data_IF_965848896357
#
_entry.id   IF_965848896357
#
_cell.length_a   1.000
_cell.length_b   1.000
_cell.length_c   1.000
_cell.angle_alpha   90.00
_cell.angle_beta   90.00
_cell.angle_gamma   90.00
#
_symmetry.space_group_name_H-M   'P 1'
#
loop_
_entity.id
_entity.type
_entity.pdbx_description
1 polymer ?
#
# COMPACT_ATOMS: atom_id res chain seq x y z
N UNK A 1 -21.91 58.78 -53.85
CA UNK A 1 -20.45 58.12 -52.71
C UNK A 1 -20.99 57.03 -51.96
N UNK A 2 -21.44 55.85 -51.96
CA UNK A 2 -22.00 54.65 -51.50
C UNK A 2 -21.16 53.87 -50.78
N UNK A 3 -20.87 53.79 -49.11
CA UNK A 3 -19.27 53.42 -48.72
C UNK A 3 -20.29 51.81 -48.24
N UNK A 4 -19.79 50.66 -48.97
CA UNK A 4 -19.79 49.53 -48.50
C UNK A 4 -18.97 48.77 -47.33
N UNK A 5 -19.90 48.71 -46.42
CA UNK A 5 -19.82 47.91 -44.72
C UNK A 5 -19.10 46.58 -44.93
N UNK A 6 -18.09 46.25 -44.70
CA UNK A 6 -17.74 44.52 -45.07
C UNK A 6 -18.34 43.68 -44.33
N UNK A 7 -18.70 42.86 -44.44
CA UNK A 7 -19.49 41.38 -43.83
C UNK A 7 -18.86 41.05 -42.92
N UNK A 8 -19.59 40.68 -41.60
CA UNK A 8 -18.49 40.04 -40.12
C UNK A 8 -18.71 38.52 -40.75
N UNK A 9 -18.00 37.63 -40.95
CA UNK A 9 -18.10 36.25 -41.36
C UNK A 9 -17.92 35.90 -39.36
N UNK A 10 -19.92 35.37 -39.69
CA UNK A 10 -19.86 33.97 -38.35
C UNK A 10 -18.60 32.90 -38.28
N UNK A 11 -17.76 33.04 -37.16
CA UNK A 11 -17.32 32.01 -36.54
C UNK A 11 -17.60 31.46 -35.85
N UNK A 12 -18.48 30.38 -36.10
CA UNK A 12 -18.94 29.19 -34.96
C UNK A 12 -17.85 28.86 -34.56
N UNK A 13 -17.62 29.35 -33.13
CA UNK A 13 -16.79 27.87 -32.45
C UNK A 13 -17.04 27.02 -32.22
N UNK A 14 -16.62 26.02 -32.46
CA UNK A 14 -16.94 24.57 -32.01
C UNK A 14 -16.13 24.15 -30.95
N UNK A 15 -16.78 24.06 -29.88
CA UNK A 15 -16.53 23.66 -28.32
C UNK A 15 -15.00 23.07 -28.76
N UNK A 16 -14.15 23.11 -28.39
CA UNK A 16 -12.78 22.28 -27.91
C UNK A 16 -13.38 20.72 -27.07
N UNK A 17 -13.22 19.49 -27.89
CA UNK A 17 -13.04 18.55 -27.22
C UNK A 17 -12.56 18.79 -25.83
N UNK A 18 -13.37 18.49 -24.63
CA UNK A 18 -13.16 18.40 -23.31
C UNK A 18 -11.90 17.71 -23.37
N UNK A 19 -10.76 18.49 -22.55
CA UNK A 19 -9.23 17.78 -22.60
C UNK A 19 -9.77 16.81 -21.45
N UNK A 20 -10.24 15.48 -21.47
CA UNK A 20 -10.17 14.40 -20.13
C UNK A 20 -9.16 14.57 -19.21
N UNK A 21 -9.52 14.62 -18.14
CA UNK A 21 -8.70 14.99 -16.90
C UNK A 21 -8.20 13.36 -16.54
N UNK A 22 -7.22 13.10 -16.55
CA UNK A 22 -6.73 11.48 -16.42
C UNK A 22 -7.26 11.06 -15.60
N UNK A 23 -7.49 9.71 -15.76
CA UNK A 23 -9.05 8.77 -14.96
C UNK A 23 -7.91 8.74 -13.42
N UNK A 24 -8.02 8.99 -11.89
CA UNK A 24 -7.19 8.56 -10.85
C UNK A 24 -6.80 7.02 -11.01
N UNK A 25 -5.68 6.45 -10.74
CA UNK A 25 -5.51 5.51 -10.70
C UNK A 25 -6.66 4.16 -9.81
N UNK A 26 -6.65 3.52 -10.68
CA UNK A 26 -7.16 2.20 -9.60
C UNK A 26 -6.24 1.49 -8.49
N UNK A 27 -6.68 0.51 -7.56
CA UNK A 27 -5.88 -0.41 -6.68
C UNK A 27 -6.36 -1.81 -6.52
N UNK A 28 -5.90 -2.61 -6.71
CA UNK A 28 -6.44 -4.02 -6.40
C UNK A 28 -5.40 -4.71 -5.55
N UNK A 29 -5.99 -4.78 -4.48
CA UNK A 29 -5.13 -5.57 -3.30
C UNK A 29 -5.26 -7.02 -3.03
N UNK A 30 -4.37 -7.47 -3.08
CA UNK A 30 -4.45 -9.08 -2.77
C UNK A 30 -4.55 -9.46 -1.27
N UNK A 31 -5.98 -10.15 -1.68
CA UNK A 31 -5.73 -10.48 0.25
C UNK A 31 -6.49 -12.27 0.08
N UNK A 32 -6.21 -12.87 -0.85
CA UNK A 32 -7.04 -14.26 -0.80
C UNK A 32 -6.17 -15.42 -0.49
N UNK A 33 -4.51 -15.03 0.28
CA UNK A 33 -3.79 -16.45 0.57
C UNK A 33 -4.38 -16.40 1.69
N UNK A 34 -3.83 -18.17 1.94
CA UNK A 34 -4.36 -19.03 3.18
C UNK A 34 -3.21 -18.30 4.44
N UNK A 35 -2.12 -17.81 4.09
CA UNK A 35 -1.18 -17.28 5.31
C UNK A 35 -1.23 -18.54 6.50
N UNK A 36 -1.07 -19.86 5.69
CA UNK A 36 -0.49 -21.29 7.04
C UNK A 36 0.10 -21.11 7.61
N UNK A 37 1.59 -20.21 7.44
CA UNK A 37 2.72 -19.76 8.52
C UNK A 37 2.10 -18.91 9.64
N UNK A 38 1.25 -18.33 9.52
CA UNK A 38 0.95 -17.46 10.58
C UNK A 38 0.11 -18.80 11.73
N UNK A 39 -0.27 -19.95 11.86
CA UNK A 39 -0.77 -21.12 12.64
C UNK A 39 -1.96 -20.28 13.08
N UNK A 40 -3.02 -19.64 12.38
CA UNK A 40 -4.09 -18.83 13.02
C UNK A 40 -5.46 -19.10 12.17
N UNK A 41 -6.80 -19.21 12.58
CA UNK A 41 -7.44 -19.44 11.98
C UNK A 41 -8.11 -17.80 11.39
N UNK A 42 -7.23 -16.79 11.55
CA UNK A 42 -7.96 -15.23 11.47
C UNK A 42 -6.89 -15.37 9.45
N UNK A 43 -7.26 -14.77 8.86
CA UNK A 43 -6.65 -14.55 7.67
C UNK A 43 -5.05 -13.92 8.51
N UNK A 44 -3.87 -14.21 7.03
CA UNK A 44 -2.82 -13.21 7.31
C UNK A 44 -3.42 -11.32 7.35
N UNK A 45 -3.50 -10.92 6.36
CA UNK A 45 -3.84 -10.04 6.67
C UNK A 45 -5.10 -9.33 7.30
N UNK A 46 -5.77 -9.86 8.64
CA UNK A 46 -6.32 -9.33 8.97
C UNK A 46 -6.09 -9.41 10.73
N UNK A 47 -4.58 -9.60 10.93
CA UNK A 47 -3.54 -9.71 11.80
C UNK A 47 -3.48 -7.75 11.79
N UNK A 48 -3.49 -7.30 13.13
CA UNK A 48 -3.18 -6.33 13.48
C UNK A 48 -1.67 -5.58 13.65
N UNK A 49 -1.56 -4.43 13.21
CA UNK A 49 -0.06 -3.69 13.49
C UNK A 49 -0.46 -2.36 13.82
N UNK A 50 0.15 -1.80 14.91
CA UNK A 50 -0.04 -0.78 15.53
C UNK A 50 -2.04 -0.43 15.66
N UNK A 51 -2.55 -1.64 16.12
CA UNK A 51 -4.10 -1.57 16.47
C UNK A 51 -5.29 -1.64 15.07
N UNK A 52 -4.47 -1.56 13.98
CA UNK A 52 -5.33 -1.44 12.63
C UNK A 52 -5.11 -2.63 12.43
N UNK A 53 -5.75 -3.75 11.44
CA UNK A 53 -5.78 -4.70 10.65
C UNK A 53 -4.73 -4.44 9.49
N UNK A 54 -3.57 -4.86 8.92
CA UNK A 54 -2.35 -4.88 7.54
C UNK A 54 -3.39 -4.63 6.64
N UNK A 55 -4.42 -5.13 6.05
CA UNK A 55 -5.43 -4.73 5.07
C UNK A 55 -5.95 -3.46 5.50
N UNK A 56 -6.17 -2.21 6.34
CA UNK A 56 -6.53 -1.40 6.60
C UNK A 56 -5.79 -0.19 6.05
N UNK A 57 -4.76 -0.69 6.37
CA UNK A 57 -2.87 0.23 6.30
C UNK A 57 -2.94 0.39 4.89
N UNK A 58 -2.66 -0.73 4.17
CA UNK A 58 -2.72 -1.16 2.57
C UNK A 58 -3.66 0.09 2.00
N UNK A 59 -4.98 -0.18 2.52
CA UNK A 59 -6.23 0.44 1.67
C UNK A 59 -6.24 1.54 2.27
N UNK A 60 -5.90 2.36 3.05
CA UNK A 60 -5.53 3.87 3.42
C UNK A 60 -4.70 4.36 2.95
N UNK A 61 -3.64 3.57 2.65
CA UNK A 61 -2.36 4.10 1.33
C UNK A 61 -2.58 4.29 0.21
N UNK A 62 -3.29 3.69 -0.76
CA UNK A 62 -3.81 3.43 -1.81
C UNK A 62 -4.72 5.01 -2.13
N UNK A 63 -5.70 4.89 -1.04
CA UNK A 63 -6.35 6.20 -0.85
C UNK A 63 -6.06 7.38 -0.69
N UNK A 64 -4.63 7.38 0.06
CA UNK A 64 -4.31 8.49 0.32
C UNK A 64 -2.74 8.99 -0.81
N UNK A 65 -2.98 7.91 -1.67
CA UNK A 65 -2.51 8.05 -2.92
C UNK A 65 -3.09 8.50 -4.27
N UNK A 66 -4.72 8.78 -4.16
CA UNK A 66 -5.43 9.10 -4.65
C UNK A 66 -6.08 8.06 -5.67
N UNK A 67 -5.72 6.69 -5.28
CA UNK A 67 -6.54 5.67 -6.13
C UNK A 67 -7.97 5.34 -5.66
N UNK A 68 -9.13 5.32 -6.76
CA UNK A 68 -10.45 5.07 -6.77
C UNK A 68 -10.77 4.68 -8.03
N UNK A 69 -11.42 3.24 -8.44
CA UNK A 69 -11.64 2.69 -7.42
C UNK A 69 -10.94 1.66 -6.56
N UNK A 70 -11.25 1.40 -5.75
CA UNK A 70 -10.18 0.08 -4.97
C UNK A 70 -10.89 -1.24 -4.52
N UNK A 71 -10.34 -2.16 -4.99
CA UNK A 71 -10.93 -3.81 -5.21
C UNK A 71 -10.16 -4.49 -4.40
N UNK A 72 -10.46 -5.04 -3.47
CA UNK A 72 -10.06 -6.13 -2.39
C UNK A 72 -10.20 -7.63 -3.40
N UNK A 73 -8.96 -7.89 -3.63
CA UNK A 73 -9.41 -9.80 -3.81
C UNK A 73 -9.38 -10.72 -2.82
N UNK A 74 -10.03 -11.00 -2.21
CA UNK A 74 -10.60 -12.01 -1.12
C UNK A 74 -10.40 -13.74 -1.19
N UNK A 75 -10.45 -14.77 -0.77
CA UNK A 75 -10.23 -15.86 -0.64
C UNK A 75 -10.92 -16.36 0.38
N UNK A 76 -9.78 -17.16 0.92
CA UNK A 76 -9.90 -17.84 2.31
C UNK A 76 -10.58 -16.60 3.05
N UNK A 77 -10.96 -17.20 4.15
CA UNK A 77 -11.46 -15.79 5.38
C UNK A 77 -12.29 -14.71 4.61
N UNK A 78 -12.75 -14.48 3.39
CA UNK A 78 -13.23 -13.62 3.10
C UNK A 78 -14.19 -12.99 3.91
N UNK A 79 -15.28 -13.06 4.39
CA UNK A 79 -15.56 -12.45 5.38
C UNK A 79 -15.61 -11.74 6.96
N UNK A 80 -14.02 -12.57 7.43
CA UNK A 80 -13.15 -11.81 8.66
C UNK A 80 -12.54 -10.25 7.16
N UNK A 81 -12.01 -10.66 6.24
CA UNK A 81 -11.43 -9.81 5.60
C UNK A 81 -12.46 -8.76 5.69
N UNK A 82 -14.03 -8.79 5.07
CA UNK A 82 -15.23 -7.92 4.53
C UNK A 82 -15.26 -7.05 6.22
N UNK A 83 -15.06 -7.97 7.27
CA UNK A 83 -15.40 -7.36 9.14
C UNK A 83 -14.17 -6.27 8.75
N UNK A 84 -13.28 -6.34 8.73
CA UNK A 84 -11.72 -5.75 8.86
C UNK A 84 -11.97 -4.71 8.20
N UNK A 85 -12.83 -4.65 6.82
CA UNK A 85 -12.94 -3.12 6.21
C UNK A 85 -14.25 -2.82 6.31
N UNK A 86 -15.13 -2.89 7.29
CA UNK A 86 -16.29 -2.51 7.31
C UNK A 86 -16.45 -0.71 7.25
N UNK A 87 -17.13 -0.59 6.71
CA UNK A 87 -17.10 1.11 6.38
C UNK A 87 -16.18 1.81 5.72
N UNK A 88 -15.07 1.06 4.89
CA UNK A 88 -13.96 1.36 4.17
C UNK A 88 -14.82 1.12 2.03
N UNK A 89 -14.56 2.34 1.70
CA UNK A 89 -15.34 2.34 0.19
C UNK A 89 -13.94 1.72 -0.85
N UNK A 90 -14.58 0.33 -0.41
CA UNK A 90 -13.46 -0.86 -1.47
C UNK A 90 -14.90 -1.84 -2.00
N UNK A 91 -14.18 -2.07 -2.70
CA UNK A 91 -15.66 -2.88 -3.57
C UNK A 91 -14.51 -4.58 -3.22
N UNK A 92 -15.36 -5.73 -3.74
CA UNK A 92 -14.76 -6.95 -3.47
C UNK A 92 -14.90 -7.72 -4.51
N UNK A 93 -13.60 -8.68 -4.95
CA UNK A 93 -13.80 -9.60 -6.05
C UNK A 93 -13.51 -10.88 -5.35
N UNK A 94 -13.78 -11.85 -5.55
CA UNK A 94 -13.91 -13.17 -5.19
C UNK A 94 -12.66 -14.23 -5.80
N UNK A 95 -11.36 -14.69 -5.53
CA UNK A 95 -10.76 -15.89 -5.87
C UNK A 95 -11.16 -16.89 -5.39
N UNK A 96 -12.13 -17.73 -6.03
CA UNK A 96 -12.20 -18.95 -5.50
C UNK A 96 -11.26 -20.39 -5.68
N UNK A 97 -10.39 -20.25 -6.61
CA UNK A 97 -9.39 -21.14 -6.53
C UNK A 97 -7.90 -20.89 -6.30
N UNK A 98 -7.48 -20.61 -5.40
CA UNK A 98 -5.81 -20.14 -5.21
C UNK A 98 -4.60 -20.72 -6.42
N UNK A 99 -5.12 -20.03 -7.33
CA UNK A 99 -3.83 -20.02 -8.77
C UNK A 99 -3.13 -19.13 -9.00
N UNK A 100 -2.35 -18.30 -8.18
CA UNK A 100 -1.31 -17.71 -7.72
C UNK A 100 -1.65 -16.18 -7.64
N UNK A 101 -1.20 -15.25 -7.45
CA UNK A 101 -1.25 -13.95 -7.70
C UNK A 101 -1.59 -13.25 -9.08
N UNK A 102 -0.72 -13.78 -10.06
CA UNK A 102 -1.49 -13.30 -11.71
C UNK A 102 -3.28 -13.51 -11.74
N UNK A 103 -3.73 -15.14 -11.22
CA UNK A 103 -5.13 -15.47 -10.98
C UNK A 103 -6.04 -14.28 -9.99
N UNK A 104 -5.42 -13.97 -8.89
CA UNK A 104 -5.97 -13.28 -8.47
C UNK A 104 -6.28 -11.72 -8.86
N UNK A 105 -5.18 -11.18 -9.39
CA UNK A 105 -5.73 -10.08 -10.01
C UNK A 105 -6.74 -10.18 -10.94
N UNK A 106 -6.54 -10.91 -11.72
CA UNK A 106 -7.43 -11.13 -13.09
C UNK A 106 -8.77 -11.25 -12.37
N UNK A 107 -9.31 -12.05 -11.19
CA UNK A 107 -10.21 -12.12 -10.68
C UNK A 107 -11.22 -10.74 -10.59
N UNK A 108 -10.23 -9.41 -10.11
CA UNK A 108 -10.63 -7.91 -9.98
C UNK A 108 -11.07 -7.45 -10.91
N UNK A 109 -11.07 -8.09 -12.37
CA UNK A 109 -11.38 -7.17 -13.58
C UNK A 109 -12.57 -6.60 -13.79
N UNK A 110 -13.51 -7.59 -13.23
CA UNK A 110 -15.22 -7.26 -13.21
C UNK A 110 -15.49 -6.03 -12.39
N UNK A 111 -14.62 -5.92 -11.18
CA UNK A 111 -14.77 -5.09 -10.60
C UNK A 111 -14.06 -3.74 -10.54
N UNK A 112 -13.67 -3.26 -11.61
CA UNK A 112 -12.91 -3.03 -12.14
C UNK A 112 -13.56 -2.37 -13.84
N UNK A 113 -14.32 -2.62 -14.25
CA UNK A 113 -15.31 -2.30 -15.09
C UNK A 113 -15.42 -0.97 -15.63
N UNK A 114 -15.63 -0.26 -16.61
CA UNK A 114 -15.85 1.23 -16.77
C UNK A 114 -14.63 1.86 -16.11
N UNK A 115 -13.83 1.01 -15.67
CA UNK A 115 -12.31 1.54 -15.31
C UNK A 115 -11.29 1.77 -16.12
N UNK A 116 -10.63 3.22 -17.07
CA UNK A 116 -9.50 3.09 -18.07
C UNK A 116 -8.46 4.04 -17.65
N UNK A 117 -7.89 4.22 -16.58
CA UNK A 117 -7.08 4.36 -15.67
C UNK A 117 -5.69 3.23 -15.20
N UNK A 118 -4.38 3.68 -15.34
CA UNK A 118 -3.50 2.62 -14.50
C UNK A 118 -4.27 1.88 -12.82
N UNK A 119 -3.41 0.78 -13.00
CA UNK A 119 -4.41 0.44 -12.04
C UNK A 119 -3.05 -0.17 -11.31
N UNK A 120 -2.73 -0.14 -9.53
CA UNK A 120 -1.83 -0.38 -8.69
C UNK A 120 -2.76 -1.53 -8.39
N UNK A 121 -1.22 -2.96 -8.02
CA UNK A 121 -1.76 -4.04 -7.92
C UNK A 121 -0.50 -4.15 -6.65
N UNK A 122 -1.40 -4.02 -5.07
CA UNK A 122 -0.54 -3.91 -4.09
C UNK A 122 -0.54 -5.22 -3.74
N UNK A 123 0.42 -6.20 -2.18
CA UNK A 123 -0.03 -7.05 -1.54
C UNK A 123 -0.67 -6.59 0.12
N UNK A 124 -1.63 -7.13 0.47
CA UNK A 124 -2.66 -6.66 1.61
C UNK A 124 -1.75 -7.16 2.88
N UNK A 125 -0.53 -7.18 2.40
CA UNK A 125 0.16 -8.03 4.03
C UNK A 125 1.40 -7.31 4.17
N UNK A 126 1.69 -6.08 3.25
CA UNK A 126 2.49 -4.75 3.82
C UNK A 126 2.18 -4.10 4.14
N UNK A 127 1.65 -3.94 5.41
CA UNK A 127 1.13 -2.41 6.29
C UNK A 127 2.31 -1.36 6.37
N UNK A 128 3.19 -1.03 6.09
CA UNK A 128 3.94 -0.11 5.95
C UNK A 128 4.18 0.38 4.91
N UNK A 129 3.43 0.00 3.75
CA UNK A 129 3.35 0.77 2.59
C UNK A 129 3.16 2.56 2.48
N UNK A 130 3.89 3.65 1.94
CA UNK A 130 3.41 4.96 2.37
C UNK A 130 2.76 5.46 1.08
N UNK A 131 2.16 6.02 1.11
CA UNK A 131 1.31 6.74 -0.08
C UNK A 131 2.21 7.76 -1.11
N UNK A 132 3.09 8.29 -0.03
CA UNK A 132 4.35 9.38 -0.92
C UNK A 132 4.81 7.77 -2.12
N UNK A 133 4.82 7.27 -2.01
CA UNK A 133 5.98 5.90 -3.03
C UNK A 133 4.77 5.34 -4.06
N UNK A 134 3.60 5.51 -3.65
CA UNK A 134 2.60 5.36 -4.49
C UNK A 134 2.43 6.54 -5.59
N UNK A 135 2.49 7.95 -4.89
CA UNK A 135 2.19 9.05 -5.90
C UNK A 135 3.75 9.19 -6.86
N UNK A 136 4.82 8.83 -6.01
CA UNK A 136 6.29 8.46 -6.69
C UNK A 136 5.83 7.64 -7.89
N UNK A 137 5.54 6.57 -7.65
CA UNK A 137 5.03 5.60 -9.14
C UNK A 137 4.09 6.04 -9.75
N UNK A 138 3.01 6.75 -9.85
CA UNK A 138 1.99 7.49 -10.35
C UNK A 138 2.76 8.54 -11.05
N UNK A 139 3.42 9.33 -11.14
CA UNK A 139 4.40 10.33 -11.41
C UNK A 139 5.36 9.60 -12.65
N UNK A 140 6.10 8.44 -11.86
CA UNK A 140 7.38 8.12 -12.97
C UNK A 140 6.30 6.96 -14.17
N UNK A 141 4.76 6.70 -13.72
CA UNK A 141 3.84 5.93 -14.60
C UNK A 141 3.71 6.92 -15.82
N UNK A 142 3.47 8.91 -15.66
CA UNK A 142 2.46 9.26 -16.33
C UNK A 142 1.97 9.61 -15.98
N UNK A 143 1.13 9.45 -14.66
CA UNK A 143 -0.57 9.71 -14.00
C UNK A 143 -0.66 11.07 -14.31
N UNK A 144 -1.57 12.11 -14.78
CA UNK A 144 -1.25 13.19 -15.20
C UNK A 144 -0.59 14.05 -15.87
N UNK A 145 0.40 13.56 -16.64
CA UNK A 145 0.86 14.04 -17.89
C UNK A 145 -0.08 13.91 -19.03
N UNK A 146 -0.44 15.36 -19.32
CA UNK A 146 -1.21 15.06 -20.83
C UNK A 146 -1.39 13.97 -21.82
N UNK A 147 -2.16 13.59 -22.53
CA UNK A 147 -2.92 13.21 -23.53
C UNK A 147 -1.77 12.61 -24.66
N UNK A 148 -0.37 13.47 -24.68
CA UNK A 148 0.56 12.70 -25.62
C UNK A 148 1.43 12.14 -25.11
N UNK A 149 2.17 12.21 -24.21
CA UNK A 149 3.29 11.05 -23.35
C UNK A 149 2.72 9.21 -23.37
N UNK A 150 2.99 9.04 -23.76
CA UNK A 150 2.86 7.23 -23.95
C UNK A 150 3.68 7.06 -22.81
N UNK A 151 2.90 7.03 -21.93
CA UNK A 151 3.84 6.21 -20.29
C UNK A 151 4.02 4.81 -20.45
N UNK A 152 4.94 4.28 -19.49
CA UNK A 152 5.21 3.14 -19.44
C UNK A 152 3.75 2.03 -19.40
N UNK A 153 4.35 0.47 -19.57
CA UNK A 153 3.61 -0.22 -19.91
C UNK A 153 2.93 -0.75 -18.33
N UNK A 154 4.34 -0.92 -17.69
CA UNK A 154 4.44 -0.69 -15.95
C UNK A 154 5.52 -0.22 -15.42
N UNK A 155 5.12 0.07 -14.00
CA UNK A 155 6.34 0.66 -13.02
C UNK A 155 5.89 0.03 -12.23
N UNK A 156 7.68 -0.71 -11.74
CA UNK A 156 7.68 -1.51 -10.51
C UNK A 156 8.27 -1.17 -9.48
N UNK A 157 8.08 -1.15 -8.19
CA UNK A 157 8.44 -0.67 -7.10
C UNK A 157 9.94 -1.62 -6.96
N UNK A 158 10.89 -1.22 -6.55
CA UNK A 158 12.11 -2.44 -5.76
C UNK A 158 12.66 -1.59 -4.63
N UNK A 159 13.18 -2.22 -4.45
CA UNK A 159 14.02 -2.08 -2.72
C UNK A 159 15.38 -2.59 -2.42
N UNK A 160 16.18 -2.33 -2.37
CA UNK A 160 17.82 -3.00 -1.68
C UNK A 160 17.27 -3.61 0.01
N UNK A 161 17.78 -4.63 0.12
CA UNK A 161 17.66 -5.19 1.35
C UNK A 161 18.69 -5.91 2.12
N UNK A 162 19.28 -6.26 3.26
CA UNK A 162 20.45 -6.87 3.78
C UNK A 162 19.76 -8.64 3.82
N UNK A 163 18.53 -8.61 3.88
CA UNK A 163 18.44 -9.98 3.97
C UNK A 163 17.26 -10.11 2.98
N UNK A 164 17.50 -11.18 1.67
CA UNK A 164 16.61 -11.17 0.69
C UNK A 164 15.75 -12.21 0.53
N UNK A 165 16.14 -13.18 1.55
CA UNK A 165 15.49 -14.23 1.71
C UNK A 165 14.21 -14.18 1.34
N UNK A 166 13.41 -15.17 0.78
CA UNK A 166 11.73 -15.12 0.25
C UNK A 166 11.14 -14.56 -0.27
N UNK A 167 11.80 -13.35 -0.83
CA UNK A 167 11.72 -12.24 -1.82
C UNK A 167 11.66 -12.40 -3.25
N UNK A 168 11.00 -11.76 -4.52
CA UNK A 168 11.34 -12.50 -5.67
C UNK A 168 12.97 -10.93 -5.98
N UNK A 169 13.32 -11.47 -6.45
CA UNK A 169 15.09 -10.61 -7.27
C UNK A 169 14.29 -9.78 -8.86
N UNK A 170 14.82 -8.77 -8.38
CA UNK A 170 14.80 -7.98 -9.61
C UNK A 170 16.35 -8.50 -10.47
N UNK A 171 16.55 -8.55 -11.79
CA UNK A 171 17.35 -9.03 -12.26
C UNK A 171 17.00 -7.98 -13.12
N UNK A 172 18.33 -7.41 -14.01
CA UNK A 172 18.62 -6.32 -14.65
C UNK A 172 19.78 -6.38 -15.41
N UNK A 173 19.63 -5.86 -17.18
CA UNK A 173 20.58 -6.19 -17.96
C UNK A 173 21.58 -5.36 -17.44
N UNK A 174 22.60 -5.51 -18.78
CA UNK A 174 24.22 -4.76 -18.26
C UNK A 174 23.73 -2.93 -18.62
N UNK A 175 22.83 -2.75 -18.59
CA UNK A 175 22.44 -1.35 -18.50
C UNK A 175 21.78 -1.06 -17.57
N UNK A 176 21.21 -1.95 -17.20
CA UNK A 176 20.65 -1.31 -15.69
C UNK A 176 19.32 -1.33 -16.27
N UNK A 177 18.63 -1.66 -17.12
CA UNK A 177 16.99 -1.89 -16.62
C UNK A 177 16.76 -3.14 -16.56
N UNK A 178 15.41 -2.90 -15.70
CA UNK A 178 15.09 -4.63 -15.38
C UNK A 178 14.47 -5.51 -16.53
N UNK A 179 14.47 -7.08 -16.66
CA UNK A 179 14.36 -7.85 -17.43
C UNK A 179 13.39 -7.79 -17.11
N UNK A 180 13.67 -9.00 -15.82
CA UNK A 180 12.46 -9.97 -14.87
C UNK A 180 12.72 -9.63 -13.70
N UNK A 181 11.75 -10.16 -13.37
CA UNK A 181 11.46 -10.90 -11.55
C UNK A 181 11.05 -12.19 -11.33
N UNK A 182 12.38 -12.94 -10.86
CA UNK A 182 12.63 -14.03 -10.56
C UNK A 182 12.48 -14.56 -8.93
N UNK A 183 11.26 -15.25 -8.70
CA UNK A 183 10.81 -15.65 -7.27
C UNK A 183 11.55 -16.29 -6.85
N UNK A 184 11.93 -16.09 -5.21
CA UNK A 184 12.73 -17.33 -4.89
C UNK A 184 12.68 -18.94 -4.82
N UNK A 185 11.97 -19.21 -4.92
CA UNK A 185 11.19 -20.85 -5.40
C UNK A 185 12.14 -20.88 -6.87
N UNK A 186 12.31 -20.19 -7.87
CA UNK A 186 12.58 -19.82 -9.15
C UNK A 186 14.08 -19.54 -9.37
N UNK A 187 14.54 -19.11 -8.32
CA UNK A 187 15.70 -18.28 -8.27
C UNK A 187 17.10 -19.33 -8.29
N UNK A 188 18.13 -19.51 -9.17
CA UNK A 188 19.29 -20.20 -9.01
C UNK A 188 20.38 -19.51 -7.57
N UNK A 189 21.53 -19.89 -7.14
CA UNK A 189 22.41 -19.59 -6.66
C UNK A 189 22.73 -17.88 -7.00
N UNK A 190 23.25 -17.87 -8.04
CA UNK A 190 23.80 -16.38 -8.67
C UNK A 190 22.50 -15.52 -8.29
N UNK A 191 21.23 -15.39 -9.04
CA UNK A 191 20.18 -14.81 -8.73
C UNK A 191 19.58 -14.78 -7.14
N UNK A 192 19.77 -15.60 -6.29
CA UNK A 192 19.39 -15.76 -4.97
C UNK A 192 20.56 -14.26 -3.98
N UNK A 193 21.63 -14.35 -4.97
CA UNK A 193 22.63 -12.79 -4.47
C UNK A 193 22.51 -11.63 -4.42
N UNK A 194 20.98 -11.45 -5.15
CA UNK A 194 21.31 -9.98 -5.25
C UNK A 194 20.26 -9.61 -4.43
N UNK A 195 21.03 -8.35 -4.01
CA UNK A 195 20.19 -7.87 -2.77
C UNK A 195 19.07 -7.34 -3.34
N UNK A 196 18.72 -6.17 -4.65
CA UNK A 196 17.53 -5.83 -4.99
C UNK A 196 16.16 -6.64 -5.18
N UNK A 197 15.37 -6.49 -4.53
CA UNK A 197 14.05 -7.09 -4.10
C UNK A 197 13.09 -6.81 -4.84
N UNK A 198 11.82 -7.57 -5.17
CA UNK A 198 10.20 -7.22 -5.39
C UNK A 198 9.85 -6.96 -3.95
N UNK A 199 9.12 -5.83 -3.87
CA UNK A 199 8.13 -5.85 -3.21
C UNK A 199 6.91 -5.97 -3.31
N UNK A 200 6.30 -6.70 -4.26
CA UNK A 200 5.19 -6.88 -4.75
C UNK A 200 4.68 -5.84 -4.91
N UNK A 201 4.42 -4.35 -5.17
CA UNK A 201 4.44 -2.86 -5.71
C UNK A 201 4.02 -3.01 -7.22
N UNK A 202 3.29 -2.79 -7.90
CA UNK A 202 3.21 -2.54 -8.92
C UNK A 202 2.13 -1.12 -9.88
N UNK A 203 2.17 -0.63 -10.68
CA UNK A 203 1.63 0.32 -11.62
C UNK A 203 1.17 0.04 -12.78
N UNK A 204 -0.03 -0.80 -13.54
CA UNK A 204 -0.23 -1.24 -14.51
C UNK A 204 -0.67 -0.38 -15.42
N UNK A 205 -0.85 -0.37 -16.75
CA UNK A 205 -1.54 0.19 -17.53
C UNK A 205 -3.13 -0.92 -17.85
N UNK A 206 -4.03 -0.18 -18.90
CA UNK A 206 -5.20 -0.97 -19.01
C UNK A 206 -4.77 -2.38 -19.80
N UNK A 207 -3.70 -2.23 -20.39
CA UNK A 207 -3.16 -4.05 -21.26
C UNK A 207 -2.94 -5.01 -20.37
N UNK A 208 -2.73 -4.79 -18.80
CA UNK A 208 -2.80 -5.91 -18.14
C UNK A 208 -3.46 -6.89 -17.81
N UNK A 209 -5.02 -6.56 -18.69
CA UNK A 209 -5.55 -7.36 -18.49
C UNK A 209 -5.33 -8.64 -19.74
N UNK A 210 -5.06 -8.25 -20.76
CA UNK A 210 -4.31 -9.04 -22.24
C UNK A 210 -3.19 -9.84 -22.04
N UNK A 211 -2.28 -9.07 -21.61
CA UNK A 211 -1.13 -10.17 -20.43
C UNK A 211 -1.10 -10.95 -18.99
N UNK A 212 -2.68 -10.94 -18.88
CA UNK A 212 -2.93 -11.80 -17.63
C UNK A 212 -3.23 -13.05 -18.59
N UNK A 213 -3.99 -13.18 -19.37
CA UNK A 213 -4.59 -13.90 -19.92
C UNK A 213 -3.60 -14.22 -21.11
N UNK A 214 -2.65 -14.23 -20.99
CA UNK A 214 -1.41 -14.97 -21.78
C UNK A 214 -0.22 -15.38 -20.40
N UNK A 215 -0.41 -15.62 -19.56
CA UNK A 215 0.44 -15.73 -18.50
C UNK A 215 0.68 -17.71 -18.48
N UNK A 216 1.67 -18.43 -18.19
CA UNK A 216 1.62 -19.42 -18.01
C UNK A 216 1.56 -19.76 -16.46
N UNK A 217 2.06 -21.20 -16.23
CA UNK A 217 1.90 -21.86 -15.22
C UNK A 217 3.69 -22.39 -14.69
N UNK A 218 4.52 -22.38 -15.67
CA UNK A 218 5.77 -23.24 -16.27
C UNK A 218 6.47 -22.77 -14.93
N UNK A 219 5.85 -23.06 -13.39
CA UNK A 219 7.20 -22.49 -12.46
C UNK A 219 6.85 -23.48 -11.04
N UNK A 220 8.01 -23.30 -10.33
CA UNK A 220 8.13 -24.26 -9.13
C UNK A 220 6.69 -24.32 -8.26
N UNK A 221 5.80 -23.40 -8.78
CA UNK A 221 4.54 -23.43 -7.75
C UNK A 221 3.42 -23.85 -8.64
N UNK A 222 4.06 -23.91 -10.12
CA UNK A 222 2.77 -24.42 -11.21
C UNK A 222 0.78 -23.40 -10.63
N UNK A 223 1.53 -21.82 -10.58
CA UNK A 223 0.49 -21.18 -10.40
C UNK A 223 1.11 -19.87 -11.30
N UNK A 224 0.29 -19.07 -11.76
CA UNK A 224 0.10 -17.62 -12.42
C UNK A 224 0.62 -16.62 -11.37
N UNK A 225 2.12 -16.01 -12.36
CA UNK A 225 2.67 -15.15 -11.25
C UNK A 225 2.62 -13.73 -11.60
N UNK A 226 1.99 -12.84 -11.05
CA UNK A 226 2.22 -11.32 -11.33
C UNK A 226 3.47 -10.82 -11.73
N UNK A 227 4.52 -11.62 -11.16
CA UNK A 227 6.08 -11.32 -11.32
C UNK A 227 6.84 -11.47 -12.71
N UNK A 228 5.29 -12.48 -13.55
CA UNK A 228 5.48 -12.86 -15.07
C UNK A 228 5.58 -11.60 -15.89
N UNK A 229 4.55 -10.54 -15.35
CA UNK A 229 4.19 -9.91 -16.14
C UNK A 229 5.28 -8.53 -16.54
N UNK A 230 6.32 -7.99 -16.11
CA UNK A 230 7.57 -7.71 -16.94
C UNK A 230 7.90 -7.96 -17.95
N UNK A 231 8.18 -9.13 -18.23
CA UNK A 231 8.61 -9.61 -19.17
C UNK A 231 8.11 -9.93 -20.08
N UNK A 232 6.74 -10.41 -19.70
CA UNK A 232 5.79 -9.90 -21.20
C UNK A 232 4.94 -8.49 -21.64
N UNK A 233 5.62 -7.03 -20.78
CA UNK A 233 5.13 -6.06 -21.50
C UNK A 233 6.71 -5.98 -22.65
N UNK A 234 7.53 -6.13 -21.61
CA UNK A 234 9.00 -6.12 -22.56
C UNK A 234 8.67 -6.74 -23.80
N UNK A 235 8.39 -7.78 -23.72
CA UNK A 235 8.19 -8.44 -25.30
C UNK A 235 6.77 -8.17 -25.95
N UNK A 236 5.97 -7.31 -25.24
CA UNK A 236 5.32 -6.40 -26.23
C UNK A 236 5.74 -4.94 -26.59
N UNK A 237 6.99 -4.40 -26.57
CA UNK A 237 7.39 -3.53 -26.97
C UNK A 237 7.30 -2.35 -26.34
N UNK A 238 6.61 -2.34 -24.28
CA UNK A 238 6.00 -1.62 -23.93
C UNK A 238 7.17 -1.67 -22.66
N UNK A 239 7.85 -0.34 -22.42
CA UNK A 239 8.81 0.30 -21.45
C UNK A 239 8.43 -0.53 -20.16
N UNK A 240 8.77 -1.10 -18.93
CA UNK A 240 8.94 -0.95 -18.38
C UNK A 240 10.01 0.12 -17.17
N UNK A 241 9.19 0.41 -15.94
CA UNK A 241 10.17 1.53 -15.19
C UNK A 241 10.50 0.79 -13.80
N UNK A 242 11.25 1.28 -13.11
CA UNK A 242 11.30 0.82 -11.84
C UNK A 242 11.11 2.57 -10.58
N UNK A 243 10.87 2.39 -9.68
CA UNK A 243 10.94 3.38 -9.01
C UNK A 243 11.43 2.24 -7.16
N UNK A 244 12.82 2.90 -6.76
CA UNK A 244 13.62 2.43 -5.87
C UNK A 244 12.45 2.92 -4.46
N UNK A 245 12.15 2.25 -3.81
CA UNK A 245 11.39 2.64 -2.53
C UNK A 245 13.05 3.05 -1.05
N UNK A 246 12.91 4.54 -0.99
CA UNK A 246 13.83 4.89 -0.20
C UNK A 246 13.72 4.34 1.03
N UNK A 247 12.74 3.76 1.80
CA UNK A 247 12.47 3.43 3.17
C UNK A 247 12.49 1.87 3.08
N UNK A 248 13.82 1.16 3.14
CA UNK A 248 13.37 -0.64 3.02
C UNK A 248 12.41 -1.43 4.28
N UNK A 249 12.02 -0.56 5.22
CA UNK A 249 11.11 -1.00 6.03
C UNK A 249 9.31 -1.18 4.93
N UNK A 250 9.25 -0.25 4.03
CA UNK A 250 7.83 -0.57 3.51
C UNK A 250 7.88 -1.49 2.49
N UNK A 251 9.01 -2.45 2.48
CA UNK A 251 9.07 -3.82 1.79
C UNK A 251 8.40 -5.16 2.93
N UNK A 252 8.91 -4.96 3.90
CA UNK A 252 8.14 -5.78 5.08
C UNK A 252 6.69 -6.14 4.89
N UNK A 253 6.50 -7.52 5.03
CA UNK A 253 5.11 -8.27 5.03
C UNK A 253 5.83 -9.68 6.08
N UNK A 254 4.23 -9.37 6.90
CA UNK A 254 4.08 -10.63 7.66
C UNK A 254 3.93 -11.85 7.03
N UNK A 255 4.78 -13.30 6.81
CA UNK A 255 4.20 -13.90 6.62
C UNK A 255 3.92 -15.29 7.91
N UNK A 256 4.58 -14.53 8.77
CA UNK A 256 4.52 -15.58 10.32
C UNK A 256 4.50 -14.49 11.58
N UNK A 257 4.61 -15.25 12.56
CA UNK A 257 4.54 -13.91 13.76
C UNK A 257 6.01 -13.18 13.93
N UNK A 258 6.90 -13.93 13.80
CA UNK A 258 8.19 -13.37 13.93
C UNK A 258 8.03 -12.41 13.13
N UNK A 259 7.33 -12.27 11.57
CA UNK A 259 7.77 -10.94 10.80
C UNK A 259 6.50 -10.10 11.30
N UNK A 260 5.41 -10.47 11.93
CA UNK A 260 4.14 -9.67 12.75
C UNK A 260 5.06 -8.39 13.89
N UNK A 261 5.76 -9.70 14.51
CA UNK A 261 6.16 -8.57 15.56
C UNK A 261 7.36 -7.53 15.00
N UNK A 262 7.66 -7.91 14.30
CA UNK A 262 8.95 -6.83 13.30
C UNK A 262 8.26 -5.70 12.99
N UNK A 263 7.32 -6.21 11.94
CA UNK A 263 5.96 -4.91 11.16
C UNK A 263 5.42 -3.77 12.62
N UNK A 264 5.13 -5.06 14.00
CA UNK A 264 4.81 -3.59 14.63
C UNK A 264 5.50 -3.26 15.33
N UNK A 265 6.84 -3.64 15.61
CA UNK A 265 8.04 -2.65 16.23
C UNK A 265 7.95 -1.43 15.27
N UNK A 266 8.59 -2.20 13.74
CA UNK A 266 8.42 -0.29 12.80
C UNK A 266 7.30 0.22 13.21
N UNK A 267 6.30 -0.16 12.61
CA UNK A 267 4.93 0.73 12.80
C UNK A 267 4.79 1.61 14.35
N UNK A 268 4.91 1.09 15.20
CA UNK A 268 5.32 1.83 16.51
C UNK A 268 6.33 3.15 16.03
N UNK A 269 7.50 2.60 15.76
CA UNK A 269 8.38 3.45 16.27
C UNK A 269 8.44 4.65 14.82
N UNK A 270 7.72 4.29 13.98
CA UNK A 270 6.83 5.16 12.73
C UNK A 270 6.14 6.13 13.37
N UNK A 271 4.98 5.96 14.64
CA UNK A 271 4.24 6.78 14.97
C UNK A 271 4.71 7.53 16.21
N UNK A 272 5.61 7.00 17.12
CA UNK A 272 6.55 7.46 18.10
C UNK A 272 7.32 8.61 17.07
N UNK A 273 7.50 8.17 16.41
CA UNK A 273 8.90 9.48 15.67
C UNK A 273 7.63 11.13 14.64
N UNK A 274 6.81 10.41 14.53
CA UNK A 274 5.91 11.68 14.08
C UNK A 274 5.08 12.32 15.20
N UNK A 275 5.10 11.42 16.32
CA UNK A 275 4.17 12.55 17.19
C UNK A 275 5.53 13.44 17.92
N UNK A 276 6.58 12.84 18.49
CA UNK A 276 7.87 13.70 18.37
C UNK A 276 8.57 14.46 17.67
N UNK A 277 8.36 14.47 16.41
CA UNK A 277 8.02 15.87 15.62
C UNK A 277 7.57 17.02 15.51
N UNK A 278 5.78 16.28 16.00
CA UNK A 278 4.72 17.14 16.34
C UNK A 278 5.28 17.81 17.80
N UNK A 279 5.92 17.86 18.31
CA UNK A 279 6.05 18.28 19.67
C UNK A 279 5.81 17.64 20.86
N UNK A 280 5.86 16.34 20.83
CA UNK A 280 5.49 15.53 21.90
C UNK A 280 7.27 14.97 22.41
N UNK A 281 7.21 14.89 23.81
CA UNK A 281 8.12 13.73 24.48
C UNK A 281 7.87 12.89 24.75
N UNK A 282 8.34 11.79 23.98
CA UNK A 282 8.60 10.15 24.89
C UNK A 282 9.95 9.92 25.73
N UNK A 283 9.96 9.75 26.60
CA UNK A 283 11.32 9.33 27.52
C UNK A 283 11.91 7.70 27.30
N UNK A 284 11.15 7.23 26.37
CA UNK A 284 11.20 5.98 26.42
C UNK A 284 10.43 5.45 24.88
N UNK A 285 10.99 5.78 24.12
CA UNK A 285 10.27 5.24 22.82
C UNK A 285 10.07 4.04 22.17
N UNK A 286 10.94 3.17 22.56
CA UNK A 286 11.19 1.85 22.12
C UNK A 286 10.04 1.06 22.99
N UNK A 287 9.46 1.53 24.21
CA UNK A 287 8.64 0.72 24.97
C UNK A 287 7.48 1.60 25.56
N UNK A 288 7.14 3.01 24.31
CA UNK A 288 5.84 3.76 24.20
C UNK A 288 5.20 2.60 22.92
N UNK A 289 3.59 2.34 23.35
CA UNK A 289 2.84 1.31 22.52
C UNK A 289 2.32 2.38 22.21
N UNK A 290 1.79 3.14 20.92
CA UNK A 290 0.53 3.77 20.76
C UNK A 290 -0.18 3.17 19.19
N UNK A 291 -1.22 3.22 19.32
CA UNK A 291 -2.28 2.60 18.71
C UNK A 291 -1.92 3.57 17.21
N UNK A 292 -2.45 3.29 16.04
CA UNK A 292 -2.31 4.33 14.67
C UNK A 292 -3.20 5.46 14.84
N UNK A 293 -4.41 5.29 15.72
CA UNK A 293 -5.62 5.87 15.60
C UNK A 293 -5.27 6.98 16.78
N UNK A 294 -4.78 6.92 17.62
CA UNK A 294 -4.22 7.59 18.97
C UNK A 294 -4.10 9.10 18.19
N UNK A 295 -4.08 10.18 19.04
CA UNK A 295 -4.39 11.66 18.75
C UNK A 295 -3.38 11.88 19.80
N UNK A 296 -2.40 12.64 19.83
CA UNK A 296 -1.40 13.81 20.76
C UNK A 296 -1.68 14.77 20.38
N UNK A 297 -2.04 15.91 21.56
CA UNK A 297 -1.66 17.20 21.25
C UNK A 297 -0.06 17.65 21.54
N UNK A 298 0.58 18.66 20.81
CA UNK A 298 1.84 19.26 21.93
C UNK A 298 2.15 18.86 22.95
N UNK A 299 3.26 19.06 23.50
CA UNK A 299 4.02 19.09 24.50
C UNK A 299 3.30 18.41 25.23
N UNK A 300 2.82 17.28 25.27
CA UNK A 300 2.56 16.28 25.85
C UNK A 300 3.57 15.45 26.23
N UNK A 301 3.80 14.82 27.70
CA UNK A 301 4.70 14.35 28.02
C UNK A 301 4.45 12.49 28.60
N UNK A 302 5.40 11.75 27.47
CA UNK A 302 4.69 9.90 27.93
C UNK A 302 5.89 9.64 28.63
N UNK A 303 6.13 8.74 29.60
CA UNK A 303 6.44 8.15 30.75
C UNK A 303 7.24 6.71 30.11
N UNK A 304 8.37 6.00 30.48
CA UNK A 304 7.87 4.59 29.90
C UNK A 304 7.18 3.57 30.06
N UNK A 305 7.08 2.50 29.37
CA UNK A 305 5.94 1.52 29.48
C UNK A 305 4.55 2.34 29.35
N UNK A 306 4.10 3.15 28.40
CA UNK A 306 2.94 3.86 28.52
C UNK A 306 2.43 3.17 26.95
N UNK A 307 0.66 2.45 27.45
CA UNK A 307 0.16 2.00 26.73
C UNK A 307 -1.11 3.12 26.18
N UNK A 308 -1.41 3.95 24.76
CA UNK A 308 -2.34 4.58 24.13
C UNK A 308 -2.89 3.80 23.38
N UNK A 309 -4.19 3.24 23.47
CA UNK A 309 -4.71 3.09 22.31
C UNK A 309 -6.07 2.96 21.90
N UNK A 310 -6.79 2.37 20.52
CA UNK A 310 -8.13 2.83 20.55
C UNK A 310 -8.64 4.10 20.37
N UNK A 311 -8.11 5.01 19.35
CA UNK A 311 -8.45 6.82 18.96
C UNK A 311 -8.42 7.34 20.48
N UNK A 312 -7.51 6.53 21.23
CA UNK A 312 -7.69 7.30 22.69
C UNK A 312 -6.37 9.19 22.31
N UNK A 313 -7.21 10.21 22.84
CA UNK A 313 -6.48 11.74 22.06
C UNK A 313 -6.42 12.12 24.03
N UNK A 314 -4.99 13.08 23.86
CA UNK A 314 -4.30 13.14 24.98
C UNK A 314 -4.13 15.02 24.61
N UNK A 315 -4.80 15.62 25.39
CA UNK A 315 -4.90 17.11 25.48
C UNK A 315 -3.14 17.71 25.58
N UNK A 316 -3.11 18.94 25.08
CA UNK A 316 -1.86 19.87 25.00
C UNK A 316 -1.50 20.16 26.91
N UNK A 317 -0.16 19.72 26.72
CA UNK A 317 0.82 19.75 27.87
C UNK A 317 0.31 18.95 28.53
N UNK A 318 -0.60 17.49 28.73
CA UNK A 318 -0.69 16.99 29.72
C UNK A 318 0.21 15.35 29.75
N UNK A 319 1.04 15.19 31.26
CA UNK A 319 1.87 14.27 31.12
C UNK A 319 1.10 12.90 31.78
N UNK A 320 1.50 11.69 31.38
CA UNK A 320 0.91 10.42 31.17
C UNK A 320 1.85 9.51 31.70
N UNK A 321 1.70 8.97 32.82
CA UNK A 321 2.68 8.34 34.20
C UNK A 321 3.13 6.58 33.46
N UNK A 322 4.28 5.99 33.76
CA UNK A 322 5.04 5.05 33.66
C UNK A 322 3.70 4.30 33.48
N UNK A 323 3.95 3.52 32.51
CA UNK A 323 3.07 1.73 32.63
C UNK A 323 1.71 1.83 32.96
N UNK A 324 1.43 3.83 32.51
CA UNK A 324 -0.31 4.08 32.32
C UNK A 324 -0.59 3.19 30.84
N UNK A 325 -2.37 2.72 31.02
CA UNK A 325 -2.66 1.70 29.96
C UNK A 325 -3.73 2.09 29.88
N UNK A 326 -4.17 3.35 28.61
CA UNK A 326 -5.57 3.38 28.32
C UNK A 326 -6.21 3.46 26.84
N UNK A 327 -7.53 3.10 27.00
CA UNK A 327 -7.80 2.41 25.52
C UNK A 327 -9.36 3.35 25.88
N UNK A 328 -9.74 3.77 24.52
CA UNK A 328 -10.50 5.10 24.09
C UNK A 328 -11.16 6.14 24.88
N UNK A 329 -9.84 6.48 25.54
CA UNK A 329 -10.01 7.50 26.67
C UNK A 329 -9.72 9.17 26.08
N UNK A 330 -9.90 9.96 26.68
CA UNK A 330 -9.88 11.44 26.54
C UNK A 330 -9.59 12.02 27.43
N UNK A 331 -8.12 12.48 27.48
CA UNK A 331 -7.31 12.89 28.58
C UNK A 331 -7.41 14.58 28.60
N UNK A 332 -7.51 15.33 29.59
CA UNK A 332 -7.81 16.76 29.35
C UNK A 332 -6.41 17.39 29.14
N UNK A 333 -6.53 18.45 28.38
CA UNK A 333 -5.37 19.36 28.73
C UNK A 333 -5.00 19.78 29.85
N UNK A 334 -3.49 19.58 29.95
CA UNK A 334 -2.58 20.02 31.39
C UNK A 334 -2.80 18.71 32.30
N UNK A 335 -3.81 17.58 32.48
CA UNK A 335 -4.12 16.93 33.41
C UNK A 335 -2.65 15.59 33.56
N UNK A 336 -2.16 14.85 34.65
CA UNK A 336 -1.40 14.12 34.91
C UNK A 336 -1.84 13.03 35.29
N UNK A 337 -1.88 12.08 34.50
CA UNK A 337 -2.33 10.57 34.50
C UNK A 337 -1.29 9.97 35.76
N UNK A 338 -1.30 9.83 36.96
CA UNK A 338 -0.53 8.71 37.42
C UNK A 338 -0.27 7.43 36.95
N UNK A 339 0.97 7.03 37.46
CA UNK A 339 1.52 6.20 37.23
C UNK A 339 0.93 4.51 37.15
N UNK A 340 0.79 3.35 36.25
CA UNK A 340 0.58 2.47 36.16
C UNK A 340 -1.54 2.31 36.16
N UNK A 341 -1.93 3.37 35.90
CA UNK A 341 -3.29 4.07 36.00
C UNK A 341 -4.06 3.06 34.73
N UNK A 342 -5.20 1.87 34.31
CA UNK A 342 -5.60 1.54 33.91
C UNK A 342 -6.99 2.03 33.39
N UNK A 343 -7.45 2.54 32.20
CA UNK A 343 -8.30 3.26 31.89
C UNK A 343 -8.99 3.04 30.40
N UNK A 344 -10.26 2.78 30.88
CA UNK A 344 -11.23 2.22 29.52
C UNK A 344 -12.57 3.25 29.34
N UNK A 345 -12.87 3.88 28.37
CA UNK A 345 -14.15 4.54 27.77
C UNK A 345 -14.04 6.00 28.87
N UNK A 346 -13.27 6.34 29.26
CA UNK A 346 -12.74 7.33 30.35
C UNK A 346 -12.74 8.87 29.65
N UNK A 347 -12.99 9.54 30.83
CA UNK A 347 -12.20 11.22 30.58
C UNK A 347 -11.81 11.65 31.82
N UNK A 348 -10.31 12.33 31.65
CA UNK A 348 -9.49 11.83 32.51
C UNK A 348 -8.84 13.60 32.62
#
# INVERSE_FOLDING_TARGET
>A
VTRRQPAVSDRTDTPEEGSAVPAAPAAVILAAGQGTRMRSSLPKVVHQVAGRPMIAHVVRAAREAGADPIVVVVGHGADAVREALRGAPVRFARQAEQLGTGHALACARAALEGHDGPTFVLNGDGPLLRAETLRTMASVHGVGAGVQAKGPGMTVATVRVDDPRGLGRIVRSAAGDLTEIVEEADADDATRAIDEVNPGVYLVDGRVWDHLARLGTDNAQNETYVTDLPARYLASGRAVRTVEMTDPDEALAANDRIQLARLERVARLRIARRWMAEGVTMLAPESTFLDDDVVLARDVVLEPFVMLLHGTTVGEGARIGAGAHLARCVVAPGAEVAPHVVARDARL
#
